data_IF_120468314457
#
_entry.id   IF_120468314457
#
_cell.length_a   1.000
_cell.length_b   1.000
_cell.length_c   1.000
_cell.angle_alpha   90.00
_cell.angle_beta   90.00
_cell.angle_gamma   90.00
#
_symmetry.space_group_name_H-M   'P 1'
#
loop_
_entity.id
_entity.type
_entity.pdbx_description
1 polymer ?
#
# COMPACT_ATOMS: atom_id res chain seq x y z
N UNK A 1 49.02 49.20 -34.41
CA UNK A 1 48.95 49.51 -33.48
C UNK A 1 48.57 48.19 -32.49
N UNK A 2 48.92 48.18 -31.24
CA UNK A 2 49.02 46.70 -30.85
C UNK A 2 47.57 46.40 -29.74
N UNK A 3 47.34 45.33 -29.28
CA UNK A 3 46.61 44.56 -28.31
C UNK A 3 45.27 44.44 -29.10
N UNK A 4 43.99 43.38 -28.33
CA UNK A 4 44.47 42.03 -27.40
C UNK A 4 43.61 41.24 -27.39
N UNK A 5 43.47 40.25 -26.40
CA UNK A 5 42.77 39.27 -26.74
C UNK A 5 42.49 38.05 -25.69
N UNK A 6 42.01 37.47 -25.12
CA UNK A 6 40.58 36.49 -25.81
C UNK A 6 39.29 36.28 -25.29
N UNK A 7 38.85 34.84 -26.07
CA UNK A 7 38.09 33.61 -24.64
C UNK A 7 36.59 33.50 -24.94
N UNK A 8 35.92 32.74 -24.87
CA UNK A 8 34.48 32.35 -24.31
C UNK A 8 32.84 32.77 -24.91
N UNK A 9 32.20 31.92 -25.49
CA UNK A 9 31.27 31.30 -24.95
C UNK A 9 31.15 29.95 -25.56
N UNK A 10 31.10 28.76 -25.12
CA UNK A 10 30.82 27.84 -25.37
C UNK A 10 29.64 27.59 -24.10
N UNK A 11 28.07 26.69 -24.53
CA UNK A 11 27.73 26.50 -23.66
C UNK A 11 26.15 25.88 -24.45
N UNK A 12 25.40 25.04 -23.27
CA UNK A 12 23.84 24.90 -23.74
C UNK A 12 23.25 24.18 -24.98
N UNK A 13 23.90 23.03 -25.45
CA UNK A 13 23.27 22.27 -25.79
C UNK A 13 23.51 20.47 -25.20
N UNK A 14 22.78 20.91 -24.34
CA UNK A 14 22.41 18.98 -23.34
C UNK A 14 21.79 19.44 -22.07
N UNK A 15 20.24 19.66 -21.37
CA UNK A 15 19.96 19.02 -20.05
C UNK A 15 18.35 18.99 -20.20
N UNK A 16 17.93 18.03 -20.77
CA UNK A 16 16.05 17.48 -20.71
C UNK A 16 16.32 16.08 -20.78
N UNK A 17 16.73 15.20 -20.16
CA UNK A 17 16.77 13.96 -19.71
C UNK A 17 16.77 13.66 -18.70
N UNK A 18 16.31 14.38 -17.54
CA UNK A 18 16.45 13.99 -16.09
C UNK A 18 15.47 13.36 -15.54
N UNK A 19 14.23 13.39 -15.95
CA UNK A 19 12.94 13.25 -15.45
C UNK A 19 11.97 11.98 -15.50
N UNK A 20 12.98 11.12 -16.67
CA UNK A 20 12.58 9.30 -17.25
C UNK A 20 13.41 8.55 -16.06
N UNK A 21 14.24 8.44 -15.68
CA UNK A 21 14.58 7.84 -14.52
C UNK A 21 13.89 7.50 -13.30
N UNK A 22 13.34 8.29 -12.71
CA UNK A 22 12.56 9.07 -11.67
C UNK A 22 11.54 8.25 -11.60
N UNK A 23 10.58 8.24 -12.56
CA UNK A 23 9.22 7.72 -12.82
C UNK A 23 9.14 5.91 -13.16
N UNK A 24 10.23 5.77 -14.01
CA UNK A 24 10.72 4.05 -13.63
C UNK A 24 10.92 3.30 -12.58
N UNK A 25 11.54 4.36 -11.62
CA UNK A 25 11.69 3.72 -10.35
C UNK A 25 10.32 3.91 -9.55
N UNK A 26 9.56 4.64 -9.51
CA UNK A 26 8.35 4.36 -9.19
C UNK A 26 7.74 3.28 -9.08
N UNK A 27 7.32 2.93 -10.35
CA UNK A 27 6.80 2.10 -11.69
C UNK A 27 7.23 0.72 -10.53
N UNK A 28 8.51 0.55 -10.98
CA UNK A 28 9.39 -0.66 -10.18
C UNK A 28 8.43 -0.53 -8.48
N UNK A 29 8.66 0.29 -8.08
CA UNK A 29 8.40 -0.11 -6.26
C UNK A 29 6.66 -0.26 -6.87
N UNK A 30 5.70 0.45 -7.30
CA UNK A 30 4.65 0.00 -7.62
C UNK A 30 4.09 -1.45 -7.97
N UNK A 31 4.66 -1.83 -8.66
CA UNK A 31 5.18 -3.46 -9.39
C UNK A 31 5.47 -4.12 -7.88
N UNK A 32 6.12 -4.19 -7.21
CA UNK A 32 6.84 -5.32 -6.45
C UNK A 32 6.09 -4.77 -5.04
N UNK A 33 4.74 -3.21 -4.84
CA UNK A 33 4.11 -3.69 -3.78
C UNK A 33 2.51 -4.05 -4.12
N UNK A 34 3.01 -3.89 -4.98
CA UNK A 34 0.97 -4.86 -5.98
C UNK A 34 1.22 -6.67 -6.09
N UNK A 35 2.61 -6.88 -6.07
CA UNK A 35 2.97 -8.39 -6.10
C UNK A 35 3.27 -8.98 -4.54
N UNK A 36 3.59 -7.85 -3.75
CA UNK A 36 4.13 -9.02 -2.17
C UNK A 36 2.74 -8.94 -1.89
N UNK A 37 1.67 -7.75 -2.06
CA UNK A 37 0.14 -8.22 -1.21
C UNK A 37 -0.65 -8.99 -2.03
N UNK A 38 -1.09 -9.35 -3.56
CA UNK A 38 -1.65 -9.90 -4.06
C UNK A 38 -1.38 -11.27 -4.21
N UNK A 39 0.32 -11.77 -4.02
CA UNK A 39 0.46 -12.92 -4.32
C UNK A 39 0.29 -13.46 -2.26
N UNK A 40 -0.95 -14.16 -2.08
CA UNK A 40 -1.31 -14.97 -1.43
C UNK A 40 -2.62 -14.92 -0.38
N UNK A 41 -2.99 -15.85 0.43
CA UNK A 41 -4.29 -15.49 1.95
C UNK A 41 -3.37 -15.17 2.68
N UNK A 42 -3.95 -13.84 3.36
CA UNK A 42 -3.67 -13.40 4.29
C UNK A 42 -4.52 -12.86 5.69
N UNK A 43 -4.35 -12.93 6.87
CA UNK A 43 -4.86 -12.90 8.19
C UNK A 43 -4.85 -12.20 9.28
N UNK A 44 -5.78 -10.94 9.70
CA UNK A 44 -5.14 -10.15 11.05
C UNK A 44 -4.61 -10.91 12.09
N UNK A 45 -3.33 -10.25 12.26
CA UNK A 45 -2.37 -11.25 12.96
C UNK A 45 -2.72 -9.69 14.29
N UNK A 46 -2.63 -8.68 14.17
CA UNK A 46 -2.89 -7.50 14.63
C UNK A 46 -4.30 -6.36 14.42
N UNK A 47 -4.98 -5.82 14.99
CA UNK A 47 -5.97 -4.66 15.13
C UNK A 47 -5.76 -3.88 16.16
N UNK A 48 -5.47 -2.79 16.49
CA UNK A 48 -6.09 -2.13 17.39
C UNK A 48 -7.21 -0.62 16.58
N UNK A 49 -8.19 -0.54 17.26
CA UNK A 49 -8.70 0.53 17.13
C UNK A 49 -8.33 1.86 18.25
N UNK A 50 -7.73 2.59 18.05
CA UNK A 50 -7.05 3.95 19.00
C UNK A 50 -5.91 2.45 19.89
N UNK A 51 -6.21 2.88 21.03
CA UNK A 51 -5.63 1.62 22.02
C UNK A 51 -6.49 0.38 22.58
N UNK A 52 -7.25 0.33 21.59
CA UNK A 52 -8.17 -1.01 21.73
C UNK A 52 -8.06 -2.42 20.80
N UNK A 53 -6.96 -3.41 21.64
CA UNK A 53 -7.12 -4.40 20.94
C UNK A 53 -8.21 -5.31 20.77
N UNK A 54 -8.72 -5.48 19.15
CA UNK A 54 -9.96 -6.08 18.96
C UNK A 54 -9.17 -7.17 17.84
N UNK A 55 -8.12 -7.19 18.00
CA UNK A 55 -7.58 -8.44 17.02
C UNK A 55 -7.95 -9.93 16.96
N UNK A 56 -8.98 -10.02 18.59
CA UNK A 56 -9.75 -11.44 18.67
C UNK A 56 -11.03 -11.51 17.38
N UNK A 57 -11.76 -9.92 17.33
CA UNK A 57 -12.73 -10.53 16.59
C UNK A 57 -12.72 -10.45 14.77
N UNK A 58 -11.18 -10.35 14.61
CA UNK A 58 -10.97 -11.11 13.22
C UNK A 58 -10.43 -12.44 13.21
N UNK A 59 -10.17 -13.58 14.42
CA UNK A 59 -10.06 -14.57 14.41
C UNK A 59 -11.23 -15.60 13.06
N UNK A 60 -10.19 -16.44 12.28
CA UNK A 60 -11.00 -17.78 11.44
C UNK A 60 -10.78 -16.64 9.83
N UNK A 61 -10.97 -15.36 9.94
CA UNK A 61 -11.27 -14.30 8.44
C UNK A 61 -9.43 -14.89 7.57
N UNK A 62 -9.84 -14.81 6.07
CA UNK A 62 -8.83 -14.70 5.56
C UNK A 62 -8.87 -13.97 4.90
N UNK A 63 -8.32 -13.16 4.14
CA UNK A 63 -7.76 -11.97 2.92
C UNK A 63 -7.09 -12.18 1.42
N UNK A 64 -7.61 -12.65 1.04
CA UNK A 64 -7.16 -12.13 -0.63
C UNK A 64 -7.43 -11.13 -1.59
N UNK A 65 -6.60 -9.99 -1.87
CA UNK A 65 -6.24 -9.23 -2.49
C UNK A 65 -6.14 -9.91 -3.87
N UNK A 66 -6.86 -9.10 -5.01
CA UNK A 66 -6.53 -9.88 -6.37
C UNK A 66 -5.86 -8.88 -7.29
N UNK A 67 -5.54 -8.74 -8.31
CA UNK A 67 -4.21 -7.82 -9.01
C UNK A 67 -5.57 -6.88 -9.93
N UNK A 68 -6.82 -7.42 -10.11
CA UNK A 68 -8.13 -6.64 -10.97
C UNK A 68 -8.84 -5.35 -9.82
N UNK A 69 -8.05 -5.44 -8.50
CA UNK A 69 -8.51 -4.64 -7.37
C UNK A 69 -9.79 -5.00 -6.82
N UNK A 70 -9.96 -6.62 -6.62
CA UNK A 70 -11.20 -7.03 -5.82
C UNK A 70 -10.29 -7.67 -4.96
N UNK A 71 -10.88 -7.60 -3.56
CA UNK A 71 -10.57 -7.91 -2.16
C UNK A 71 -11.79 -8.90 -1.33
N UNK A 72 -11.49 -10.07 -0.89
CA UNK A 72 -12.18 -11.11 0.07
C UNK A 72 -11.79 -11.24 0.94
N UNK A 73 -13.53 -10.80 2.14
CA UNK A 73 -12.64 -11.03 2.83
C UNK A 73 -13.46 -12.89 3.46
N UNK A 74 -13.22 -13.74 4.17
CA UNK A 74 -13.56 -15.54 4.04
C UNK A 74 -13.48 -15.62 5.88
N UNK A 75 -14.80 -15.34 6.42
CA UNK A 75 -14.75 -16.33 7.44
C UNK A 75 -15.50 -18.22 7.05
N UNK A 76 -15.21 -19.24 7.68
CA UNK A 76 -15.74 -20.14 7.32
C UNK A 76 -15.92 -20.20 6.47
N UNK A 77 -17.08 -20.50 5.64
CA UNK A 77 -17.56 -20.72 4.33
C UNK A 77 -18.39 -19.17 3.62
N UNK A 78 -18.67 -18.28 4.48
CA UNK A 78 -18.61 -17.54 4.33
C UNK A 78 -17.88 -16.37 3.52
N UNK A 79 -18.29 -15.98 2.27
CA UNK A 79 -17.01 -14.81 1.27
C UNK A 79 -18.16 -13.46 1.53
N UNK A 80 -17.56 -12.49 1.80
CA UNK A 80 -17.79 -11.32 1.79
C UNK A 80 -16.71 -10.12 0.23
N UNK A 81 -17.15 -9.95 -0.15
CA UNK A 81 -16.56 -9.35 -1.64
C UNK A 81 -16.56 -7.86 -1.05
N UNK A 82 -15.33 -7.01 -1.92
CA UNK A 82 -14.64 -5.63 -1.32
C UNK A 82 -13.95 -5.08 -2.83
N UNK A 83 -13.90 -4.54 -2.35
CA UNK A 83 -12.33 -3.46 -3.51
C UNK A 83 -11.69 -2.48 -3.05
N UNK A 84 -10.08 -2.83 -3.63
CA UNK A 84 -8.85 -2.10 -2.97
C UNK A 84 -8.17 -1.60 -4.26
N UNK A 85 -7.08 -0.61 -3.92
CA UNK A 85 -6.70 0.55 -5.17
C UNK A 85 -5.47 0.98 -3.60
N UNK A 86 -4.47 0.01 -4.38
CA UNK A 86 -2.94 0.70 -3.71
C UNK A 86 -2.53 1.95 -4.52
N UNK A 87 -2.22 3.07 -3.76
CA UNK A 87 -1.38 4.14 -3.81
C UNK A 87 0.03 3.83 -3.49
N UNK A 88 0.99 3.96 -4.77
CA UNK A 88 2.47 3.19 -4.23
C UNK A 88 3.47 4.72 -3.87
N UNK A 89 2.74 5.71 -4.71
CA UNK A 89 2.95 7.11 -4.41
C UNK A 89 2.80 7.62 -2.88
N UNK A 90 2.08 7.59 -2.25
CA UNK A 90 1.58 7.72 -0.63
C UNK A 90 1.77 6.44 -0.24
N UNK A 91 1.75 5.66 -0.45
CA UNK A 91 2.61 4.33 0.62
C UNK A 91 1.05 4.03 1.06
N UNK A 92 0.28 3.61 0.08
CA UNK A 92 -1.33 3.85 1.38
C UNK A 92 -2.08 2.98 0.22
N UNK A 93 -2.98 1.47 0.90
CA UNK A 93 -4.04 0.80 0.39
C UNK A 93 -5.31 1.94 0.91
N UNK A 94 -6.11 1.72 -0.16
CA UNK A 94 -7.89 1.62 0.27
C UNK A 94 -8.74 0.67 0.02
N UNK A 95 -9.44 0.13 1.11
CA UNK A 95 -9.94 -0.83 0.88
C UNK A 95 -11.48 -0.49 1.36
N UNK A 96 -12.26 -0.88 0.62
CA UNK A 96 -13.73 -1.18 1.19
C UNK A 96 -14.56 -2.38 1.05
N UNK A 97 -15.15 -2.74 1.85
CA UNK A 97 -16.78 -3.85 1.85
C UNK A 97 -17.71 -3.18 2.05
N UNK A 98 -18.32 -3.16 0.63
CA UNK A 98 -19.59 -2.19 0.87
C UNK A 98 -21.06 -2.84 1.71
N UNK A 99 -21.15 -4.82 1.57
CA UNK A 99 -22.15 -5.11 1.67
C UNK A 99 -21.48 -5.42 3.46
N UNK A 100 -20.45 -4.99 4.39
CA UNK A 100 -19.93 -5.68 5.17
C UNK A 100 -20.56 -5.19 6.48
N UNK A 101 -20.88 -5.89 7.67
CA UNK A 101 -20.94 -5.69 8.96
C UNK A 101 -19.41 -5.56 9.88
N UNK A 102 -19.49 -4.89 10.90
CA UNK A 102 -18.33 -5.60 11.90
C UNK A 102 -18.05 -6.75 11.99
N UNK A 103 -17.10 -7.41 12.36
CA UNK A 103 -15.66 -6.44 12.28
C UNK A 103 -15.10 -6.26 10.77
N UNK A 104 -15.31 -6.87 9.97
CA UNK A 104 -15.11 -6.72 8.83
C UNK A 104 -15.10 -5.12 8.20
N UNK A 105 -16.21 -4.59 8.41
CA UNK A 105 -16.23 -3.21 8.11
C UNK A 105 -15.43 -2.28 8.28
N UNK A 106 -14.62 -2.43 9.74
CA UNK A 106 -13.82 -1.76 9.83
C UNK A 106 -12.78 -2.08 9.33
N UNK A 107 -12.45 -2.52 8.23
CA UNK A 107 -11.16 -2.43 7.34
C UNK A 107 -11.48 -1.66 6.32
N UNK A 108 -12.74 -1.08 6.10
CA UNK A 108 -12.71 0.12 5.16
C UNK A 108 -12.19 1.44 5.68
N UNK A 109 -11.87 2.04 4.29
CA UNK A 109 -10.68 3.62 4.72
C UNK A 109 -9.37 3.15 3.92
N UNK A 110 -8.61 4.48 4.54
CA UNK A 110 -7.13 4.52 3.89
C UNK A 110 -6.36 3.90 4.54
N UNK A 111 -5.15 2.96 4.93
CA UNK A 111 -4.40 2.33 5.08
C UNK A 111 -3.28 2.73 4.80
N UNK A 112 -2.48 3.51 5.46
CA UNK A 112 -0.56 4.04 5.37
C UNK A 112 -0.09 2.79 5.57
N UNK A 113 0.79 2.56 5.03
CA UNK A 113 2.03 1.36 5.15
C UNK A 113 2.78 1.87 5.67
N UNK A 114 3.62 1.37 6.84
CA UNK A 114 4.23 1.82 7.68
C UNK A 114 5.54 0.82 7.83
N UNK A 115 5.45 -0.59 7.39
CA UNK A 115 6.39 -1.51 7.31
C UNK A 115 5.93 -2.57 6.55
N UNK A 116 6.91 -3.07 5.74
CA UNK A 116 6.50 -4.60 4.82
C UNK A 116 7.52 -5.35 4.44
N UNK A 117 6.82 -6.71 4.76
CA UNK A 117 7.98 -7.76 4.18
C UNK A 117 7.08 -8.65 3.25
N UNK A 118 8.03 -9.96 2.79
CA UNK A 118 7.56 -10.83 2.20
C UNK A 118 6.14 -11.62 2.45
N UNK A 119 6.07 -11.43 3.96
CA UNK A 119 5.21 -12.32 5.15
C UNK A 119 4.46 -11.63 5.60
N UNK A 120 4.15 -10.11 5.85
CA UNK A 120 3.64 -9.57 6.57
C UNK A 120 3.77 -8.00 5.98
N UNK A 121 2.28 -7.46 6.53
CA UNK A 121 2.33 -6.20 6.20
C UNK A 121 1.73 -5.19 7.25
N UNK A 122 2.36 -4.27 7.74
CA UNK A 122 1.90 -2.63 9.18
C UNK A 122 1.30 -1.67 8.18
N UNK A 123 0.10 -1.42 8.69
CA UNK A 123 -0.33 -0.12 8.27
C UNK A 123 -1.46 0.40 9.12
N UNK A 124 -1.01 1.84 9.18
CA UNK A 124 -1.75 2.38 9.85
C UNK A 124 -3.17 2.94 9.40
N UNK A 125 -4.88 3.46 9.85
CA UNK A 125 -5.36 4.43 9.47
C UNK A 125 -5.59 5.42 10.27
N UNK A 126 -5.57 6.72 9.70
CA UNK A 126 -6.43 7.71 10.96
C UNK A 126 -7.56 8.41 10.32
N UNK A 127 -8.29 7.75 11.81
CA UNK A 127 -10.11 8.34 12.06
C UNK A 127 -10.15 9.64 12.87
N UNK A 128 -11.26 9.77 12.75
CA UNK A 128 -11.35 10.85 13.38
C UNK A 128 -11.29 10.54 15.18
N UNK A 129 -11.32 9.91 15.43
CA UNK A 129 -11.17 9.20 16.93
C UNK A 129 -9.87 9.55 17.53
N UNK A 130 -8.96 8.66 16.27
CA UNK A 130 -7.37 8.43 16.77
C UNK A 130 -6.73 7.47 15.22
N UNK A 131 -5.62 7.11 15.57
CA UNK A 131 -5.34 5.95 14.72
C UNK A 131 -5.33 4.63 14.66
N UNK A 132 -6.20 3.67 13.84
CA UNK A 132 -5.59 2.38 13.78
C UNK A 132 -4.68 1.52 13.46
N UNK A 133 -4.78 0.93 13.88
CA UNK A 133 -3.32 -0.17 13.45
C UNK A 133 -3.62 -1.19 12.66
N UNK A 134 -3.54 -1.38 11.75
CA UNK A 134 -3.43 -3.37 10.97
C UNK A 134 -1.98 -3.85 10.87
N UNK A 135 -2.17 -4.87 11.66
CA UNK A 135 -0.81 -6.04 11.34
C UNK A 135 -2.00 -7.21 10.47
N UNK A 136 -1.35 -7.50 9.21
CA UNK A 136 -1.85 -8.87 8.35
C UNK A 136 -0.18 -9.50 8.05
N UNK A 137 -0.32 -10.82 8.60
CA UNK A 137 0.31 -12.18 8.24
C UNK A 137 0.20 -12.96 6.90
N UNK A 138 0.85 -13.15 5.99
CA UNK A 138 0.42 -13.86 4.89
C UNK A 138 0.43 -15.43 5.54
N UNK A 139 -0.53 -16.22 5.34
CA UNK A 139 -1.10 -17.88 5.72
C UNK A 139 0.71 -18.76 5.16
N UNK A 140 0.97 -19.06 6.12
CA UNK A 140 2.08 -20.36 5.02
C UNK A 140 1.57 -21.41 5.11
N UNK A 141 1.61 -22.19 3.74
CA UNK A 141 0.88 -23.04 3.18
C UNK A 141 2.37 -24.11 3.92
#
# INVERSE_FOLDING_TARGET
MKKLIPLIVTGCLALFISMSCKKAVEKKAQDMIMDAITNGEWFVEQYFEGNNNISNQFLNYYFKFNSNGTVTGTISSTTTNGTWVGNPSDYTITSEFPSAGDPLKKLNGVWKIKDSYWDFVKAEMITSTGTNVLMLRKKQN
#
